data_IF_547284006197
#
_entry.id   IF_547284006197
#
_cell.length_a   1.000
_cell.length_b   1.000
_cell.length_c   1.000
_cell.angle_alpha   90.00
_cell.angle_beta   90.00
_cell.angle_gamma   90.00
#
_symmetry.space_group_name_H-M   'P 1'
#
loop_
_entity.id
_entity.type
_entity.pdbx_description
1 polymer ?
#
# COMPACT_ATOMS: atom_id res chain seq x y z
N UNK A 1 -20.15 -15.89 -0.49
CA UNK A 1 -20.11 -15.29 1.32
C UNK A 1 -19.89 -13.70 1.05
N UNK A 2 -20.41 -13.02 2.00
CA UNK A 2 -20.16 -11.70 1.97
C UNK A 2 -18.54 -10.88 2.98
N UNK A 3 -18.01 -10.61 2.17
CA UNK A 3 -16.94 -10.16 2.79
C UNK A 3 -17.09 -9.21 4.16
N UNK A 4 -16.23 -9.31 5.23
CA UNK A 4 -16.22 -8.61 6.50
C UNK A 4 -15.50 -7.30 5.84
N UNK A 5 -16.02 -5.98 6.62
CA UNK A 5 -15.41 -4.97 6.72
C UNK A 5 -14.70 -4.56 8.33
N UNK A 6 -13.79 -3.91 8.08
CA UNK A 6 -13.17 -3.17 9.21
C UNK A 6 -12.96 -1.82 9.22
N UNK A 7 -13.44 -1.29 10.15
CA UNK A 7 -13.68 0.70 10.39
C UNK A 7 -12.65 1.06 10.74
N UNK A 8 -11.49 1.69 10.01
CA UNK A 8 -10.74 2.73 10.66
C UNK A 8 -10.92 3.53 11.60
N UNK A 9 -11.14 3.40 12.57
CA UNK A 9 -11.72 4.22 13.63
C UNK A 9 -10.59 4.64 14.79
N UNK A 10 -9.39 4.73 14.40
CA UNK A 10 -8.47 5.32 15.41
C UNK A 10 -7.92 6.90 14.77
N UNK A 11 -8.10 7.88 15.48
CA UNK A 11 -7.78 9.10 15.89
C UNK A 11 -6.26 9.23 15.91
N UNK A 12 -5.81 8.48 16.92
CA UNK A 12 -4.54 7.93 17.24
C UNK A 12 -3.74 7.51 16.40
N UNK A 13 -4.10 6.56 15.42
CA UNK A 13 -3.21 6.71 14.44
C UNK A 13 -3.11 7.40 13.26
N UNK A 14 -4.22 8.13 12.82
CA UNK A 14 -3.79 9.19 12.05
C UNK A 14 -3.10 10.65 12.48
N UNK A 15 -2.83 10.70 14.19
CA UNK A 15 -2.30 11.69 14.64
C UNK A 15 -0.59 11.50 14.27
N UNK A 16 -0.64 9.90 14.85
CA UNK A 16 1.44 9.51 14.54
C UNK A 16 1.38 9.18 13.27
N UNK A 17 1.01 8.92 12.12
CA UNK A 17 1.06 8.87 11.02
C UNK A 17 1.61 10.25 9.79
N UNK A 18 0.14 10.94 10.62
CA UNK A 18 0.36 12.23 9.50
C UNK A 18 1.70 13.43 9.53
N UNK A 19 2.67 13.26 10.75
CA UNK A 19 3.20 14.38 11.30
C UNK A 19 2.45 15.38 11.31
N UNK A 20 2.80 16.54 10.90
CA UNK A 20 2.45 17.69 11.03
C UNK A 20 1.95 18.23 9.64
N UNK A 21 2.03 17.82 8.48
CA UNK A 21 1.44 17.91 7.11
C UNK A 21 -0.24 17.63 6.87
N UNK A 22 -0.32 16.33 7.79
CA UNK A 22 -2.15 15.74 7.70
C UNK A 22 -2.73 17.13 9.22
N UNK A 23 -2.14 17.46 9.86
CA UNK A 23 -2.56 18.40 10.99
C UNK A 23 -3.14 19.48 10.17
N UNK A 24 -2.39 20.12 9.16
CA UNK A 24 -3.12 21.11 8.08
C UNK A 24 -4.54 21.36 7.28
N UNK A 25 -4.67 19.57 7.18
CA UNK A 25 -6.15 19.55 7.05
C UNK A 25 -7.25 19.54 8.24
N UNK A 26 -8.11 20.61 8.85
CA UNK A 26 -8.62 20.76 10.18
C UNK A 26 -9.13 19.83 10.39
N UNK A 27 -9.81 18.99 11.74
CA UNK A 27 -11.20 18.15 12.20
C UNK A 27 -12.44 18.29 11.96
N UNK A 28 -12.34 19.43 10.85
CA UNK A 28 -13.55 19.94 10.00
C UNK A 28 -13.59 19.36 8.63
N UNK A 29 -12.13 18.93 7.78
CA UNK A 29 -12.17 18.90 6.80
C UNK A 29 -13.52 17.25 6.03
N UNK A 30 -14.02 17.80 5.10
CA UNK A 30 -15.37 16.83 4.60
C UNK A 30 -14.69 16.57 3.24
N UNK A 31 -13.97 15.13 2.74
CA UNK A 31 -13.45 15.16 1.75
C UNK A 31 -14.78 15.52 0.91
N UNK A 32 -14.60 16.29 -0.52
CA UNK A 32 -14.83 16.30 -1.92
C UNK A 32 -15.71 14.65 -2.24
N UNK A 33 -17.03 14.56 -2.29
CA UNK A 33 -17.61 12.86 -2.73
C UNK A 33 -16.97 12.36 -3.98
N UNK A 34 -16.25 13.32 -5.19
CA UNK A 34 -15.87 13.00 -6.06
C UNK A 34 -14.55 12.44 -5.76
N UNK A 35 -13.92 12.91 -4.73
CA UNK A 35 -12.60 12.17 -4.34
C UNK A 35 -12.77 11.28 -3.36
N UNK A 36 -13.70 11.35 -2.55
CA UNK A 36 -13.79 9.86 -1.62
C UNK A 36 -14.49 8.48 -2.69
N UNK A 37 -15.08 8.99 -3.88
CA UNK A 37 -15.29 8.03 -4.54
C UNK A 37 -14.23 7.20 -5.41
N UNK A 38 -12.72 8.24 -5.83
CA UNK A 38 -11.55 7.53 -6.20
C UNK A 38 -10.91 6.74 -5.24
N UNK A 39 -10.79 7.42 -3.89
CA UNK A 39 -10.40 6.51 -2.76
C UNK A 39 -11.00 5.18 -2.86
N UNK A 40 -12.34 5.31 -2.47
CA UNK A 40 -13.08 3.78 -2.32
C UNK A 40 -12.92 2.98 -3.75
N UNK A 41 -12.37 3.18 -4.52
CA UNK A 41 -12.50 2.34 -6.30
C UNK A 41 -11.11 1.92 -5.96
N UNK A 42 -10.42 2.54 -5.24
CA UNK A 42 -8.62 2.20 -5.09
C UNK A 42 -8.50 1.31 -4.13
N UNK A 43 -8.90 1.51 -2.99
CA UNK A 43 -9.09 0.47 -1.92
C UNK A 43 -9.63 -0.73 -2.41
N UNK A 44 -11.09 -0.85 -3.68
CA UNK A 44 -11.50 -1.95 -3.79
C UNK A 44 -10.84 -2.83 -4.54
N UNK A 45 -9.89 -2.05 -5.22
CA UNK A 45 -8.91 -2.32 -6.34
C UNK A 45 -8.09 -3.33 -5.73
N UNK A 46 -7.40 -2.77 -4.37
CA UNK A 46 -6.28 -3.70 -3.57
C UNK A 46 -6.60 -4.11 -2.66
N UNK A 47 -7.42 -4.93 -2.53
CA UNK A 47 -8.40 -5.68 -1.33
C UNK A 47 -8.32 -6.96 -2.03
N UNK A 48 -8.60 -7.16 -3.50
CA UNK A 48 -8.37 -8.21 -4.54
C UNK A 48 -6.66 -8.37 -5.15
N UNK A 49 -5.62 -7.73 -3.91
CA UNK A 49 -4.33 -7.69 -4.35
C UNK A 49 -3.59 -8.58 -3.10
N UNK A 50 -3.43 -9.79 -3.47
CA UNK A 50 -2.89 -10.88 -2.37
C UNK A 50 -1.49 -10.53 -2.36
N UNK A 51 -0.56 -10.14 -2.79
CA UNK A 51 0.60 -9.60 -2.86
C UNK A 51 0.66 -8.77 -1.43
N UNK A 52 -0.67 -7.96 -1.10
CA UNK A 52 -0.52 -7.11 0.06
C UNK A 52 -1.06 -7.70 1.40
N UNK A 53 -1.74 -9.19 1.30
CA UNK A 53 -2.00 -9.57 2.68
C UNK A 53 -1.77 -11.43 2.88
N UNK A 54 -1.41 -11.57 1.84
CA UNK A 54 -1.75 -13.37 1.86
C UNK A 54 -0.15 -13.68 2.38
N UNK A 55 -0.35 -14.57 3.51
CA UNK A 55 1.50 -14.85 3.59
C UNK A 55 2.62 -14.97 2.86
N UNK A 56 3.61 -14.65 3.38
CA UNK A 56 4.47 -14.33 2.70
C UNK A 56 5.54 -15.42 1.92
N UNK A 57 5.18 -16.55 2.68
CA UNK A 57 5.45 -18.43 2.15
C UNK A 57 4.89 -18.56 1.95
N UNK A 58 3.81 -17.97 0.99
CA UNK A 58 2.93 -18.81 -0.08
C UNK A 58 3.11 -17.77 -1.05
N UNK A 59 3.81 -16.55 -1.26
CA UNK A 59 4.13 -15.98 -2.57
C UNK A 59 5.48 -16.59 -3.36
N UNK A 60 4.43 -16.26 -4.48
CA UNK A 60 5.52 -16.58 -5.62
C UNK A 60 5.97 -15.31 -6.27
N UNK A 61 7.29 -15.28 -6.14
CA UNK A 61 7.95 -13.41 -6.22
C UNK A 61 7.28 -13.23 -8.00
N UNK A 62 7.05 -13.81 -8.82
CA UNK A 62 6.63 -13.41 -10.16
C UNK A 62 5.01 -12.88 -10.24
N UNK A 63 4.44 -13.48 -9.27
CA UNK A 63 3.18 -12.62 -9.26
C UNK A 63 2.84 -11.88 -8.37
N UNK A 64 4.05 -11.61 -7.47
CA UNK A 64 4.01 -10.55 -6.67
C UNK A 64 4.73 -9.35 -7.64
N UNK A 65 5.25 -9.27 -8.41
CA UNK A 65 5.81 -8.26 -9.43
C UNK A 65 4.35 -7.99 -10.36
N UNK A 66 3.86 -9.24 -10.97
CA UNK A 66 2.49 -8.86 -11.78
C UNK A 66 1.54 -7.80 -10.89
N UNK A 67 1.48 -8.34 -9.73
CA UNK A 67 0.18 -7.22 -8.53
C UNK A 67 1.02 -6.16 -8.58
N UNK A 68 1.88 -6.04 -8.41
CA UNK A 68 2.74 -4.35 -8.38
C UNK A 68 2.59 -3.91 -9.48
N UNK A 69 2.65 -4.62 -10.40
CA UNK A 69 2.98 -3.44 -11.58
C UNK A 69 1.24 -3.31 -11.77
N UNK A 70 0.51 -3.67 -11.75
CA UNK A 70 -1.06 -3.69 -11.72
C UNK A 70 -1.47 -2.67 -10.54
N UNK A 71 -1.03 -3.03 -9.60
CA UNK A 71 -1.00 -1.91 -8.22
C UNK A 71 -0.59 -0.47 -8.87
N UNK A 72 0.35 -0.27 -9.35
CA UNK A 72 1.03 1.14 -10.18
C UNK A 72 -0.07 1.62 -10.93
N UNK A 73 -0.52 1.22 -11.69
CA UNK A 73 -1.29 1.52 -12.68
C UNK A 73 -2.88 2.16 -12.10
N UNK A 74 -3.33 1.68 -10.99
CA UNK A 74 -4.18 1.88 -10.47
C UNK A 74 -4.13 3.13 -9.43
N UNK A 75 -3.16 3.09 -8.95
CA UNK A 75 -2.19 4.29 -8.04
C UNK A 75 -2.24 5.53 -9.28
N UNK A 76 -2.20 5.11 -10.40
CA UNK A 76 -1.54 6.35 -11.55
C UNK A 76 -2.68 6.71 -11.64
N UNK A 77 -3.83 6.05 -12.28
CA UNK A 77 -5.49 6.51 -12.82
C UNK A 77 -5.91 7.16 -11.26
N UNK A 78 -5.61 6.53 -9.87
CA UNK A 78 -6.30 7.52 -8.78
C UNK A 78 -5.65 8.52 -8.99
N UNK A 79 -4.06 8.68 -8.77
CA UNK A 79 -3.15 10.17 -8.81
C UNK A 79 -4.45 11.21 -10.14
N UNK A 80 -4.79 10.79 -11.48
CA UNK A 80 -5.11 11.54 -11.85
C UNK A 80 -6.53 12.48 -11.67
N UNK A 81 -7.18 11.49 -11.07
CA UNK A 81 -8.72 11.81 -10.55
C UNK A 81 -9.12 12.49 -9.44
N UNK A 82 -7.80 12.47 -8.73
CA UNK A 82 -7.69 13.37 -7.29
C UNK A 82 -7.44 14.82 -7.45
N UNK A 83 -7.86 15.91 -6.82
CA UNK A 83 -7.52 16.98 -7.51
C UNK A 83 -6.42 17.30 -6.55
N UNK A 84 -5.41 18.79 -7.17
CA UNK A 84 -3.98 18.81 -7.11
C UNK A 84 -4.12 19.13 -5.30
N UNK A 85 -4.55 19.43 -4.82
CA UNK A 85 -4.07 19.71 -3.20
C UNK A 85 -4.88 18.45 -2.45
N UNK A 86 -5.55 17.72 -3.37
CA UNK A 86 -6.15 16.18 -2.19
C UNK A 86 -4.84 16.01 -1.56
N UNK A 87 -5.45 15.66 -0.20
CA UNK A 87 -4.40 14.40 1.21
C UNK A 87 -4.33 12.99 0.70
N UNK A 88 -4.95 12.61 -0.28
CA UNK A 88 -4.89 11.45 -0.74
C UNK A 88 -3.67 11.81 -2.07
N UNK A 89 -3.39 12.36 -2.14
CA UNK A 89 -2.65 12.79 -3.61
C UNK A 89 -1.10 11.81 -2.77
N UNK A 90 -0.24 12.44 -1.91
CA UNK A 90 0.58 12.10 -1.56
C UNK A 90 -0.22 10.94 -0.48
N UNK A 91 -0.55 10.26 0.00
CA UNK A 91 -0.56 9.00 -0.01
C UNK A 91 -1.11 7.91 -1.09
N UNK A 92 -1.30 8.01 -2.22
CA UNK A 92 -0.84 7.53 -3.13
C UNK A 92 0.25 7.59 -4.01
N UNK A 93 1.25 8.70 -3.70
CA UNK A 93 2.54 8.97 -4.58
C UNK A 93 3.21 7.91 -3.75
N UNK A 94 3.29 7.87 -2.34
CA UNK A 94 3.77 7.07 -1.39
C UNK A 94 4.01 5.90 -1.93
N UNK A 95 2.51 5.49 -1.95
CA UNK A 95 2.25 3.39 -2.52
C UNK A 95 2.91 3.41 -3.72
N UNK A 96 2.97 4.36 -4.39
CA UNK A 96 3.45 3.84 -5.79
C UNK A 96 4.80 4.09 -5.80
N UNK A 97 5.43 5.02 -5.14
CA UNK A 97 6.83 5.11 -4.72
C UNK A 97 6.81 3.69 -4.70
N UNK A 98 6.55 3.01 -3.13
CA UNK A 98 7.31 1.91 -2.43
C UNK A 98 7.08 0.67 -3.64
N UNK A 99 6.53 0.70 -4.61
CA UNK A 99 6.26 -0.58 -5.29
C UNK A 99 6.95 -0.03 -6.46
N UNK A 100 8.00 1.05 -6.77
CA UNK A 100 8.90 1.53 -7.51
C UNK A 100 10.61 0.87 -6.94
N UNK A 101 10.37 1.20 -5.86
CA UNK A 101 11.39 0.74 -4.90
C UNK A 101 11.73 -0.57 -4.72
N UNK A 102 10.59 -1.63 -4.47
CA UNK A 102 10.44 -2.85 -4.66
C UNK A 102 11.11 -3.32 -6.17
N UNK A 103 10.29 -3.32 -7.03
CA UNK A 103 10.43 -3.33 -8.64
C UNK A 103 12.13 -2.91 -8.91
N UNK A 104 12.79 -2.01 -8.24
CA UNK A 104 13.70 -2.00 -8.81
C UNK A 104 15.12 -2.91 -8.11
N UNK A 105 14.60 -3.28 -6.53
CA UNK A 105 15.48 -3.92 -6.12
C UNK A 105 15.48 -5.58 -6.82
N UNK A 106 14.15 -6.19 -7.42
CA UNK A 106 14.04 -7.28 -7.91
C UNK A 106 14.52 -7.62 -8.99
N UNK A 107 14.72 -5.71 -10.25
CA UNK A 107 15.34 -6.40 -11.63
C UNK A 107 16.56 -5.72 -11.43
N UNK A 108 17.37 -5.19 -10.33
CA UNK A 108 18.65 -5.25 -10.43
C UNK A 108 19.39 -6.62 -9.84
N UNK A 109 18.75 -7.33 -9.02
CA UNK A 109 19.30 -8.68 -8.53
C UNK A 109 19.27 -9.77 -9.89
N UNK A 110 17.93 -9.61 -10.53
CA UNK A 110 17.20 -10.52 -11.96
C UNK A 110 18.93 -10.68 -12.65
N UNK A 111 19.11 -9.21 -12.31
CA UNK A 111 20.26 -8.86 -13.54
C UNK A 111 21.96 -9.32 -13.39
N UNK A 112 21.94 -9.37 -11.97
CA UNK A 112 23.19 -9.92 -11.59
C UNK A 112 23.23 -11.17 -11.42
N UNK A 113 21.70 -11.96 -11.33
CA UNK A 113 22.22 -12.93 -11.61
C UNK A 113 21.99 -13.82 -12.65
N UNK A 114 21.80 -13.33 -13.81
CA UNK A 114 21.79 -13.56 -15.50
C UNK A 114 23.37 -13.43 -15.57
N UNK A 115 24.08 -13.07 -14.83
CA UNK A 115 25.47 -12.44 -15.16
C UNK A 115 26.37 -13.75 -15.04
N UNK A 116 25.51 -14.96 -13.70
CA UNK A 116 26.76 -15.56 -13.19
C UNK A 116 27.92 -14.91 -12.23
N UNK A 117 27.38 -13.88 -11.57
CA UNK A 117 28.37 -13.72 -10.56
C UNK A 117 27.73 -14.23 -9.33
N UNK A 118 26.74 -14.86 -9.17
CA UNK A 118 26.27 -14.96 -7.67
C UNK A 118 26.00 -16.59 -7.80
N UNK A 119 26.60 -17.75 -7.79
CA UNK A 119 26.16 -19.24 -7.80
C UNK A 119 25.58 -19.87 -6.46
N UNK A 120 25.57 -18.64 -5.42
CA UNK A 120 25.69 -19.39 -4.25
C UNK A 120 24.50 -18.80 -3.14
N UNK A 121 23.53 -17.57 -3.65
CA UNK A 121 22.97 -16.93 -3.15
C UNK A 121 21.34 -16.96 -3.15
N UNK A 122 20.57 -17.99 -3.20
CA UNK A 122 19.28 -18.06 -3.46
C UNK A 122 18.70 -17.65 -1.95
N UNK A 123 19.59 -18.30 -1.22
CA UNK A 123 18.55 -18.28 -0.27
C UNK A 123 18.34 -16.65 0.63
N UNK A 124 19.57 -15.86 0.20
CA UNK A 124 20.14 -14.14 0.51
C UNK A 124 18.66 -13.66 -0.27
N UNK A 125 18.26 -14.23 -1.46
CA UNK A 125 17.23 -13.44 -2.06
C UNK A 125 16.05 -13.76 -1.90
N UNK A 126 15.85 -14.89 -1.77
CA UNK A 126 13.79 -15.27 -0.66
C UNK A 126 14.12 -14.05 0.62
N UNK A 127 15.19 -13.74 1.66
CA UNK A 127 15.02 -13.43 2.57
C UNK A 127 15.14 -12.01 2.57
N UNK A 128 15.64 -11.25 1.42
CA UNK A 128 15.69 -9.93 1.22
C UNK A 128 14.56 -9.76 0.38
N UNK A 129 14.10 -10.73 -0.31
CA UNK A 129 12.62 -10.32 -1.21
C UNK A 129 11.58 -10.36 0.44
N UNK A 130 11.13 -11.25 1.09
CA UNK A 130 10.63 -10.77 2.28
C UNK A 130 10.52 -9.98 2.80
N UNK A 131 11.96 -9.17 3.20
CA UNK A 131 12.00 -7.86 4.09
C UNK A 131 11.48 -7.29 3.13
N UNK A 132 11.53 -6.68 2.03
CA UNK A 132 11.00 -5.86 1.22
C UNK A 132 9.57 -5.84 0.87
N UNK A 133 8.82 -7.15 0.86
CA UNK A 133 7.48 -7.26 1.23
C UNK A 133 6.71 -6.69 2.19
N UNK A 134 7.73 -7.19 3.49
CA UNK A 134 7.35 -6.62 4.76
C UNK A 134 6.81 -5.13 4.61
N UNK A 135 7.92 -4.85 4.22
CA UNK A 135 8.88 -3.10 4.18
C UNK A 135 7.46 -2.67 3.12
N UNK A 136 7.02 -3.22 2.28
CA UNK A 136 5.83 -2.38 1.30
C UNK A 136 4.76 -2.76 2.02
N UNK A 137 4.15 -3.34 2.53
CA UNK A 137 3.23 -3.68 2.78
C UNK A 137 3.10 -2.96 4.42
N UNK A 138 4.18 -2.54 4.95
CA UNK A 138 4.09 -1.60 6.50
C UNK A 138 3.80 -0.43 5.84
N UNK A 139 4.26 0.07 4.20
CA UNK A 139 4.22 1.19 4.03
C UNK A 139 2.47 1.59 3.31
N UNK A 140 2.36 0.59 2.88
CA UNK A 140 0.70 0.23 2.37
C UNK A 140 -0.12 0.64 3.37
N UNK A 141 -0.02 -0.51 4.73
CA UNK A 141 -0.72 -0.56 5.51
C UNK A 141 -0.72 1.10 6.57
N UNK A 142 -0.07 1.93 6.13
CA UNK A 142 -0.08 3.19 6.73
C UNK A 142 -1.03 4.27 6.11
N UNK A 143 -0.66 4.02 4.66
CA UNK A 143 -1.19 4.84 3.79
C UNK A 143 -3.05 4.59 3.81
N UNK A 144 -3.10 3.35 3.88
CA UNK A 144 -4.56 2.55 3.75
C UNK A 144 -5.27 3.11 4.88
N UNK A 145 -4.51 3.00 6.52
CA UNK A 145 -5.14 3.73 7.52
C UNK A 145 -5.40 4.96 7.65
N UNK A 146 -4.59 5.74 6.70
CA UNK A 146 -4.39 7.76 6.53
C UNK A 146 -5.82 7.56 5.57
N UNK A 147 -6.17 6.74 4.42
CA UNK A 147 -7.18 7.05 3.34
C UNK A 147 -8.51 7.03 3.99
N UNK A 148 -8.42 5.32 4.71
CA UNK A 148 -9.61 5.00 5.31
C UNK A 148 -10.27 6.33 6.14
N UNK A 149 -9.72 6.67 7.18
CA UNK A 149 -9.93 7.47 8.25
C UNK A 149 -10.59 8.71 7.18
N UNK A 150 -9.38 9.51 6.57
CA UNK A 150 -9.82 10.63 6.24
C UNK A 150 -10.66 10.93 5.61
N UNK A 151 -11.05 9.66 4.35
CA UNK A 151 -12.26 9.61 3.36
C UNK A 151 -13.30 8.41 4.14
N UNK A 152 -13.56 8.32 5.50
CA UNK A 152 -14.68 6.89 5.86
C UNK A 152 -14.70 6.23 5.05
N UNK A 153 -13.73 5.64 4.55
CA UNK A 153 -14.24 4.49 3.75
C UNK A 153 -13.43 3.25 4.26
N UNK A 154 -14.29 2.37 4.66
CA UNK A 154 -14.25 1.13 5.04
C UNK A 154 -13.25 0.03 4.40
N UNK A 155 -12.59 -0.71 5.09
CA UNK A 155 -11.48 -1.67 4.37
C UNK A 155 -11.81 -3.15 4.44
N UNK A 156 -11.96 -4.11 3.58
CA UNK A 156 -11.54 -5.21 3.79
C UNK A 156 -11.20 -5.93 4.74
N UNK A 157 -11.28 -6.99 5.39
CA UNK A 157 -10.76 -7.57 6.86
C UNK A 157 -9.48 -8.20 6.19
N UNK A 158 -8.95 -9.14 5.04
CA UNK A 158 -8.24 -9.49 4.53
C UNK A 158 -7.20 -8.04 4.55
N UNK A 159 -7.18 -7.32 4.05
CA UNK A 159 -6.60 -5.92 3.53
C UNK A 159 -6.09 -5.17 4.79
N UNK A 160 -7.21 -5.28 5.62
CA UNK A 160 -7.05 -4.96 6.93
C UNK A 160 -5.72 -5.45 7.75
N UNK A 161 -5.39 -6.94 7.96
CA UNK A 161 -3.89 -7.38 8.56
C UNK A 161 -3.30 -6.54 8.07
N UNK A 162 -2.68 -5.48 7.24
CA UNK A 162 -1.55 -4.65 7.37
C UNK A 162 -1.48 -3.55 7.35
N UNK A 163 -2.58 -3.47 8.41
CA UNK A 163 -2.90 -1.93 8.89
C UNK A 163 -1.93 -1.94 10.29
N UNK A 164 -1.55 -0.47 10.63
CA UNK A 164 -0.60 -0.79 11.65
C UNK A 164 -1.62 -0.79 13.00
N UNK A 165 -1.27 -1.67 14.71
CA UNK A 165 -2.10 -2.11 15.36
C UNK A 165 -2.89 -0.82 15.80
N UNK A 166 -3.95 -1.07 16.50
CA UNK A 166 -4.36 -0.03 17.03
C UNK A 166 -3.21 0.35 18.56
N UNK A 167 -3.12 1.52 18.87
CA UNK A 167 -2.62 2.23 19.93
C UNK A 167 -3.69 1.97 21.30
N UNK A 168 -2.93 0.74 21.44
CA UNK A 168 -2.98 0.49 23.49
C UNK A 168 -2.88 1.43 24.28
#
# INVERSE_FOLDING_TARGET
MRAKRAKVQSQSLVSRIAGISALGFGMSWKAPEPERVVVRDIITALEDKRALYSQAVWEEPSHVVQSLLKIRDELTNGLKRVGDNSPAKDALRIMRASCRDFLTLTSAKAYENDRGMMRGDYIWEQEQFFIELGKLRAVFGQQLALLGYLYGVDIEESLATILPPEAS
#
